data_IF_463317453980
#
_entry.id   IF_463317453980
#
_cell.length_a   1.000
_cell.length_b   1.000
_cell.length_c   1.000
_cell.angle_alpha   90.00
_cell.angle_beta   90.00
_cell.angle_gamma   90.00
#
_symmetry.space_group_name_H-M   'P 1'
#
loop_
_entity.id
_entity.type
_entity.pdbx_description
1 polymer ?
#
# COMPACT_ATOMS: atom_id res chain seq x y z
N UNK A 1 -6.31 0.61 32.94
CA UNK A 1 -5.76 1.79 31.84
C UNK A 1 -4.73 0.60 30.76
N UNK A 2 -5.53 0.81 30.25
CA UNK A 2 -4.63 0.14 28.98
C UNK A 2 -3.50 1.07 28.31
N UNK A 3 -1.93 0.36 28.48
CA UNK A 3 -0.95 1.23 27.82
C UNK A 3 -0.43 0.55 26.70
N UNK A 4 -0.09 1.37 26.07
CA UNK A 4 0.49 0.45 24.81
C UNK A 4 2.30 0.58 25.14
N UNK A 5 2.58 -0.25 24.73
CA UNK A 5 3.95 -0.39 25.21
C UNK A 5 4.79 -0.63 23.89
N UNK A 6 4.57 -1.42 22.97
CA UNK A 6 5.05 -1.68 22.12
C UNK A 6 4.63 -2.15 20.97
N UNK A 7 4.66 -1.66 19.69
CA UNK A 7 4.55 -1.92 18.26
C UNK A 7 5.45 -2.15 17.33
N UNK A 8 5.83 -3.75 16.95
CA UNK A 8 6.69 -4.28 15.95
C UNK A 8 5.64 -4.90 14.66
N UNK A 9 6.94 -5.14 13.23
CA UNK A 9 6.39 -6.15 12.22
C UNK A 9 6.23 -4.87 11.47
N UNK A 10 5.64 -5.40 10.07
CA UNK A 10 5.25 -4.77 8.43
C UNK A 10 3.91 -4.80 8.15
N UNK A 11 3.66 -6.17 7.64
CA UNK A 11 2.58 -6.78 7.41
C UNK A 11 1.51 -6.91 8.41
N UNK A 12 2.17 -7.71 9.54
CA UNK A 12 1.31 -8.13 10.75
C UNK A 12 2.30 -6.91 11.73
N UNK A 13 1.17 -5.97 12.79
CA UNK A 13 1.83 -5.59 13.91
C UNK A 13 1.59 -6.30 14.79
N UNK A 14 2.80 -6.95 15.79
CA UNK A 14 2.54 -6.99 16.80
C UNK A 14 1.98 -6.37 18.45
N UNK A 15 1.26 -5.69 18.76
CA UNK A 15 0.86 -4.94 19.65
C UNK A 15 0.91 -4.85 21.16
N UNK A 16 2.06 -4.41 21.86
CA UNK A 16 2.13 -5.16 23.16
C UNK A 16 1.66 -4.14 23.89
N UNK A 17 0.53 -4.56 24.63
CA UNK A 17 -0.39 -3.89 25.82
C UNK A 17 -0.03 -4.61 27.53
N UNK A 18 0.19 -3.36 28.16
CA UNK A 18 0.07 -3.61 29.19
C UNK A 18 -1.16 -3.27 30.38
N UNK A 19 -1.51 -4.21 31.04
CA UNK A 19 -2.97 -4.30 31.36
C UNK A 19 -3.75 -5.03 32.58
N UNK A 20 -3.65 -4.44 33.85
CA UNK A 20 -4.13 -5.45 34.68
C UNK A 20 -3.55 -6.02 35.49
N UNK A 21 -1.39 -5.06 35.17
CA UNK A 21 -0.27 -6.14 35.87
C UNK A 21 0.26 -7.34 34.47
N UNK A 22 -0.05 -7.15 33.91
CA UNK A 22 0.21 -8.19 32.64
C UNK A 22 0.48 -7.85 31.45
N UNK A 23 1.57 -8.49 30.35
CA UNK A 23 1.26 -8.03 29.07
C UNK A 23 0.67 -8.59 28.16
N UNK A 24 0.10 -7.94 27.26
CA UNK A 24 -0.89 -9.32 26.31
C UNK A 24 -0.29 -8.42 24.87
N UNK A 25 -0.27 -9.38 24.16
CA UNK A 25 -0.07 -9.72 22.83
C UNK A 25 -1.61 -9.64 21.56
N UNK A 26 -1.74 -8.30 21.39
CA UNK A 26 -2.94 -8.57 19.75
C UNK A 26 -2.19 -8.28 18.51
N UNK A 27 -2.54 -8.63 17.42
CA UNK A 27 -1.95 -8.84 16.16
C UNK A 27 -3.00 -8.36 15.29
N UNK A 28 -2.77 -7.26 14.22
CA UNK A 28 -3.06 -6.40 13.15
C UNK A 28 -2.68 -6.68 12.12
N UNK A 29 -3.40 -7.19 10.90
CA UNK A 29 -2.98 -7.04 9.94
C UNK A 29 -2.87 -5.62 9.21
N UNK A 30 -1.75 -5.21 8.78
CA UNK A 30 -1.16 -4.00 8.51
C UNK A 30 -1.48 -3.99 6.88
N UNK A 31 -2.37 -2.88 5.85
CA UNK A 31 -2.60 -2.97 4.75
C UNK A 31 -2.24 -1.41 3.82
N UNK A 32 -0.89 -1.26 3.20
CA UNK A 32 -0.53 -0.38 2.85
C UNK A 32 -1.53 0.35 1.49
N UNK A 33 -1.30 1.03 0.52
CA UNK A 33 -1.42 1.09 -0.22
C UNK A 33 -0.36 1.95 -1.16
N UNK A 34 -0.81 1.73 -2.56
CA UNK A 34 0.16 2.35 -3.70
C UNK A 34 -0.76 2.89 -4.56
N UNK A 35 -0.75 4.69 -5.14
CA UNK A 35 -1.17 4.89 -6.02
C UNK A 35 -0.46 5.06 -7.42
N UNK A 36 -1.63 4.93 -8.63
CA UNK A 36 -0.45 4.69 -10.04
C UNK A 36 -1.76 5.58 -11.06
N UNK A 37 -0.55 6.76 -10.93
CA UNK A 37 -1.29 7.45 -12.20
C UNK A 37 -0.56 7.53 -13.38
N UNK A 38 -1.38 8.13 -14.37
CA UNK A 38 -1.10 8.35 -15.97
C UNK A 38 -1.67 8.63 -16.90
N UNK A 39 -1.23 8.01 -18.37
CA UNK A 39 -2.73 7.72 -19.38
C UNK A 39 -3.45 6.96 -18.96
N UNK A 40 -4.75 7.30 -19.44
CA UNK A 40 -5.98 6.61 -19.40
C UNK A 40 -5.80 5.27 -20.35
N UNK A 41 -5.49 4.70 -21.20
CA UNK A 41 -4.88 3.82 -21.86
C UNK A 41 -3.95 2.66 -20.88
N UNK A 42 -3.08 3.40 -20.54
CA UNK A 42 -2.18 2.26 -19.93
C UNK A 42 -2.95 1.94 -18.10
N UNK A 43 -3.58 3.29 -17.42
CA UNK A 43 -3.89 2.64 -16.77
C UNK A 43 -5.78 1.61 -16.40
N UNK A 44 -6.51 1.68 -18.12
CA UNK A 44 -7.06 0.23 -18.41
C UNK A 44 -6.47 -0.47 -18.13
N UNK A 45 -5.43 -0.93 -18.80
CA UNK A 45 -4.05 -2.11 -18.80
C UNK A 45 -3.92 -2.35 -17.77
N UNK A 46 -3.53 -1.90 -17.07
CA UNK A 46 -2.85 -2.48 -15.37
C UNK A 46 -4.28 -3.15 -14.65
N UNK A 47 -5.76 -2.22 -15.37
CA UNK A 47 -6.90 -2.60 -14.15
C UNK A 47 -7.42 -3.84 -14.95
N UNK A 48 -6.97 -4.36 -15.94
CA UNK A 48 -7.01 -5.91 -16.46
C UNK A 48 -6.26 -6.65 -16.49
N UNK A 49 -5.04 -6.26 -15.55
CA UNK A 49 -4.06 -7.02 -15.01
C UNK A 49 -4.53 -7.37 -13.54
N UNK A 50 -4.91 -6.37 -13.11
CA UNK A 50 -5.08 -6.80 -11.83
C UNK A 50 -6.73 -7.75 -11.55
N UNK A 51 -7.35 -7.42 -12.05
CA UNK A 51 -8.51 -8.19 -12.37
C UNK A 51 -8.53 -9.84 -12.29
N UNK A 52 -7.08 -10.09 -13.15
CA UNK A 52 -6.71 -11.34 -13.02
C UNK A 52 -6.10 -12.07 -12.00
N UNK A 53 -6.18 -10.39 -10.66
CA UNK A 53 -5.34 -10.88 -9.18
C UNK A 53 -6.42 -10.93 -8.50
N UNK A 54 -6.05 -11.27 -6.95
CA UNK A 54 -6.73 -11.05 -5.69
C UNK A 54 -6.54 -9.89 -5.24
N UNK A 55 -5.80 -8.90 -5.84
CA UNK A 55 -4.96 -7.72 -5.40
C UNK A 55 -6.75 -6.28 -5.13
N UNK A 56 -6.70 -5.68 -3.99
CA UNK A 56 -7.77 -5.15 -3.69
C UNK A 56 -7.46 -3.43 -4.40
N UNK A 57 -8.27 -3.21 -5.19
CA UNK A 57 -8.37 -2.35 -5.73
C UNK A 57 -9.14 -0.44 -6.32
N UNK A 58 -9.09 0.49 -6.41
CA UNK A 58 -10.20 1.31 -6.75
C UNK A 58 -9.52 2.75 -7.44
N UNK A 59 -10.29 2.95 -8.33
CA UNK A 59 -9.94 4.38 -8.49
C UNK A 59 -10.47 5.34 -7.93
N UNK A 60 -9.23 6.19 -7.86
CA UNK A 60 -8.97 7.58 -7.29
C UNK A 60 -8.58 8.69 -7.85
N UNK A 61 -9.22 9.89 -7.43
CA UNK A 61 -8.23 10.83 -7.67
C UNK A 61 -7.47 11.20 -6.45
N UNK A 62 -6.13 11.72 -6.48
CA UNK A 62 -5.22 12.37 -5.46
C UNK A 62 -4.81 13.27 -6.07
N UNK A 63 -3.72 14.28 -5.05
CA UNK A 63 -3.13 15.73 -5.34
C UNK A 63 -1.68 15.21 -5.18
N UNK A 64 -0.98 15.64 -6.39
CA UNK A 64 0.43 15.69 -6.30
C UNK A 64 0.91 17.26 -7.11
N UNK A 65 1.97 17.45 -6.86
CA UNK A 65 2.88 18.52 -7.18
C UNK A 65 2.24 19.16 -8.27
N UNK A 66 1.48 18.75 -9.30
CA UNK A 66 1.18 19.42 -10.55
C UNK A 66 -0.61 19.13 -10.63
N UNK A 67 -0.56 18.48 -9.43
CA UNK A 67 -2.31 18.89 -9.56
C UNK A 67 -3.16 18.04 -8.56
N UNK A 68 -4.50 17.76 -9.14
CA UNK A 68 -5.51 15.97 -9.10
C UNK A 68 -5.01 15.35 -9.85
N UNK A 69 -4.19 14.35 -9.71
CA UNK A 69 -4.35 13.18 -10.39
C UNK A 69 -5.50 11.79 -10.91
N UNK A 70 -5.82 11.25 -11.30
CA UNK A 70 -6.79 10.30 -11.31
C UNK A 70 -5.69 9.08 -11.88
N UNK A 71 -6.51 8.13 -10.88
CA UNK A 71 -5.60 6.83 -11.14
C UNK A 71 -6.22 5.78 -10.22
N UNK A 72 -4.81 4.80 -10.14
CA UNK A 72 -5.55 3.37 -9.68
C UNK A 72 -4.78 3.48 -7.58
N UNK A 73 -5.56 3.35 -7.02
CA UNK A 73 -5.60 3.09 -5.38
C UNK A 73 -5.10 1.04 -5.78
N UNK A 74 -4.20 0.63 -4.68
CA UNK A 74 -3.95 -0.49 -5.13
C UNK A 74 -3.70 -0.77 -3.63
N UNK A 75 -4.56 -1.62 -3.14
CA UNK A 75 -4.07 -1.79 -1.68
C UNK A 75 -3.57 -3.45 -1.05
N UNK A 76 -2.21 -3.57 -0.76
CA UNK A 76 -1.33 -4.48 -0.56
C UNK A 76 -0.68 -4.38 1.13
N UNK A 77 -0.30 -5.65 1.38
CA UNK A 77 0.97 -5.55 2.56
C UNK A 77 2.36 -4.95 2.62
N UNK A 78 2.59 -4.35 3.21
CA UNK A 78 4.00 -3.22 2.96
C UNK A 78 4.52 -4.28 2.54
N UNK A 79 4.93 -5.13 2.93
CA UNK A 79 6.42 -6.19 1.77
C UNK A 79 6.35 -6.37 0.38
N UNK A 80 5.04 -6.32 0.07
CA UNK A 80 4.84 -6.13 -1.40
C UNK A 80 4.78 -5.13 -2.11
N UNK A 81 4.81 -3.83 -1.12
CA UNK A 81 4.78 -2.39 -2.18
C UNK A 81 5.76 -2.54 -2.94
N UNK A 82 7.20 -2.74 -2.55
CA UNK A 82 7.84 -2.33 -4.00
C UNK A 82 8.17 -3.65 -4.75
N UNK A 83 8.19 -4.43 -4.70
CA UNK A 83 7.41 -5.99 -5.69
C UNK A 83 6.77 -5.58 -6.24
N UNK A 84 5.44 -4.83 -6.47
CA UNK A 84 4.05 -4.81 -6.89
C UNK A 84 4.93 -3.39 -7.59
N UNK A 85 5.63 -1.93 -7.33
CA UNK A 85 6.27 -1.37 -7.85
C UNK A 85 7.24 -1.58 -9.24
N UNK A 86 7.92 -2.41 -9.06
CA UNK A 86 9.38 -2.91 -10.07
C UNK A 86 8.24 -3.60 -11.11
N UNK A 87 6.98 -3.98 -10.37
CA UNK A 87 6.25 -5.22 -11.96
C UNK A 87 5.39 -4.05 -12.84
N UNK A 88 5.25 -3.19 -12.03
CA UNK A 88 4.53 -2.19 -12.84
C UNK A 88 5.49 -1.15 -13.72
N UNK A 89 6.36 -0.78 -13.03
CA UNK A 89 7.61 -0.44 -13.71
C UNK A 89 8.34 -0.70 -15.16
N UNK A 90 8.72 -2.33 -14.78
CA UNK A 90 9.17 -3.18 -15.80
C UNK A 90 7.93 -3.45 -16.97
N UNK A 91 6.62 -3.09 -16.36
CA UNK A 91 5.69 -3.26 -17.61
C UNK A 91 4.79 -2.31 -18.56
N UNK A 92 5.23 -0.77 -17.68
CA UNK A 92 4.94 0.29 -18.55
C UNK A 92 5.70 1.44 -18.33
N UNK A 93 6.65 1.12 -17.68
CA UNK A 93 7.85 2.53 -17.74
C UNK A 93 7.35 3.51 -17.18
N UNK A 94 8.15 4.37 -17.79
CA UNK A 94 7.74 5.68 -17.42
C UNK A 94 6.16 6.35 -18.14
N UNK A 95 5.22 5.62 -18.51
CA UNK A 95 4.48 5.93 -18.57
C UNK A 95 3.06 6.07 -17.27
N UNK A 96 3.36 5.42 -16.63
CA UNK A 96 2.91 5.04 -14.98
C UNK A 96 3.57 5.61 -14.05
N UNK A 97 2.81 6.60 -13.57
CA UNK A 97 3.77 6.85 -12.13
C UNK A 97 3.14 6.73 -10.84
N UNK A 98 4.07 6.28 -10.10
CA UNK A 98 3.91 5.11 -9.07
C UNK A 98 4.11 6.19 -7.65
N UNK A 99 3.21 6.14 -6.72
CA UNK A 99 3.31 6.74 -5.34
C UNK A 99 3.20 5.93 -4.03
N UNK A 100 3.76 6.29 -2.98
CA UNK A 100 3.38 5.57 -2.18
C UNK A 100 4.47 4.14 -2.12
N UNK A 101 5.01 3.53 -2.68
CA UNK A 101 5.40 2.94 -3.05
C UNK A 101 6.49 2.32 -2.23
N UNK A 102 7.67 3.36 -1.65
CA UNK A 102 8.77 3.43 -0.96
C UNK A 102 9.13 3.76 -0.06
N UNK A 103 7.96 3.69 1.08
CA UNK A 103 7.53 4.14 2.38
C UNK A 103 9.00 2.95 3.26
N UNK A 104 10.11 2.97 2.42
CA UNK A 104 11.33 2.54 3.43
C UNK A 104 10.90 2.62 5.09
N UNK A 105 10.29 1.86 5.55
CA UNK A 105 10.62 1.98 6.84
C UNK A 105 12.33 1.95 7.24
N UNK A 106 12.82 2.87 7.46
CA UNK A 106 14.41 3.33 7.95
C UNK A 106 14.11 2.99 9.69
#
# INVERSE_FOLDING_TARGET
>A
MENIINATGSDVIELWIYRNGKIIKKYFNNRTWIFVSGDLYYLTMLEKSLDATNYIYRYATMNDIYGLQKGIQIYLSPSKSSDMASRIEESFGSRLKIYNADINNI
#
